data_IF_658941639036
#
_entry.id   IF_658941639036
#
_cell.length_a   1.000
_cell.length_b   1.000
_cell.length_c   1.000
_cell.angle_alpha   90.00
_cell.angle_beta   90.00
_cell.angle_gamma   90.00
#
_symmetry.space_group_name_H-M   'P 1'
#
loop_
_entity.id
_entity.type
_entity.pdbx_description
1 polymer ?
#
# COMPACT_ATOMS: atom_id res chain seq x y z
N UNK A 1 -6.64 7.03 -21.22
CA UNK A 1 -5.98 8.18 -20.57
C UNK A 1 -6.34 8.43 -18.73
N UNK A 2 -5.10 8.33 -18.33
CA UNK A 2 -5.18 7.76 -16.80
C UNK A 2 -4.09 9.02 -16.37
N UNK A 3 -3.99 9.80 -15.96
CA UNK A 3 -3.31 10.90 -15.24
C UNK A 3 -1.94 10.54 -14.72
N UNK A 4 -0.89 10.76 -15.83
CA UNK A 4 0.83 10.42 -14.97
C UNK A 4 1.05 10.90 -13.82
N UNK A 5 1.07 9.95 -13.00
CA UNK A 5 2.20 10.18 -12.18
C UNK A 5 3.77 10.16 -11.78
N UNK A 6 3.94 11.27 -13.13
CA UNK A 6 4.58 12.10 -12.84
C UNK A 6 5.18 11.51 -11.10
N UNK A 7 6.83 11.52 -10.64
CA UNK A 7 6.81 11.52 -9.46
C UNK A 7 6.85 13.05 -9.15
N UNK A 8 5.95 13.90 -8.78
CA UNK A 8 5.90 15.36 -8.89
C UNK A 8 6.44 15.95 -7.40
N UNK A 9 7.98 15.18 -7.15
CA UNK A 9 8.59 15.44 -6.17
C UNK A 9 10.22 15.35 -6.17
N UNK A 10 10.60 15.05 -7.66
CA UNK A 10 11.78 14.86 -7.43
C UNK A 10 11.98 16.35 -7.47
N UNK A 11 12.68 16.90 -6.40
CA UNK A 11 12.50 18.51 -5.95
C UNK A 11 13.72 18.81 -7.07
N UNK A 12 13.97 19.46 -8.12
CA UNK A 12 14.81 20.40 -8.99
C UNK A 12 15.56 21.22 -7.81
N UNK A 13 16.69 20.19 -7.16
CA UNK A 13 17.57 21.43 -5.99
C UNK A 13 18.41 20.98 -5.80
N UNK A 14 19.59 20.42 -6.51
CA UNK A 14 20.98 20.76 -5.87
C UNK A 14 21.89 19.87 -5.40
N UNK A 15 22.93 19.24 -5.84
CA UNK A 15 23.73 18.22 -5.17
C UNK A 15 23.72 16.62 -5.15
N UNK A 16 23.85 16.41 -6.62
CA UNK A 16 24.42 15.06 -7.15
C UNK A 16 25.82 15.26 -7.18
N UNK A 17 26.66 14.21 -6.41
CA UNK A 17 27.74 13.86 -6.29
C UNK A 17 28.59 14.02 -7.29
N UNK A 18 29.26 14.61 -8.05
CA UNK A 18 30.12 15.24 -9.05
C UNK A 18 30.53 13.92 -9.43
N UNK A 19 31.15 12.77 -8.92
CA UNK A 19 31.60 11.74 -9.21
C UNK A 19 30.33 10.58 -9.98
N UNK A 20 29.04 10.64 -9.29
CA UNK A 20 27.83 10.06 -10.02
C UNK A 20 27.77 10.74 -11.74
N UNK A 21 27.64 12.18 -11.89
CA UNK A 21 27.73 12.89 -13.35
C UNK A 21 28.73 12.37 -14.03
N UNK A 22 30.22 12.28 -13.41
CA UNK A 22 31.04 11.95 -14.00
C UNK A 22 31.17 10.49 -14.93
N UNK A 23 30.74 9.58 -14.29
CA UNK A 23 30.76 8.34 -14.54
C UNK A 23 29.47 8.54 -15.65
N UNK A 24 28.04 9.02 -15.43
CA UNK A 24 26.94 8.33 -16.14
C UNK A 24 27.04 9.19 -17.43
N UNK A 25 28.23 10.79 -17.59
CA UNK A 25 28.60 11.41 -18.82
C UNK A 25 29.24 10.56 -19.80
N UNK A 26 30.52 9.65 -18.83
CA UNK A 26 31.73 8.93 -19.32
C UNK A 26 30.51 7.82 -20.05
N UNK A 27 29.56 6.91 -19.31
CA UNK A 27 28.62 6.19 -20.08
C UNK A 27 28.17 6.36 -21.26
N UNK A 28 27.12 7.50 -21.05
CA UNK A 28 26.44 8.27 -22.05
C UNK A 28 27.53 8.39 -23.44
N UNK A 29 28.38 8.68 -23.43
CA UNK A 29 29.63 8.95 -24.33
C UNK A 29 29.95 7.79 -25.31
N UNK A 30 29.93 6.82 -24.38
CA UNK A 30 30.52 5.40 -24.86
C UNK A 30 29.34 5.17 -25.16
N UNK A 31 28.05 4.85 -24.72
CA UNK A 31 26.64 3.67 -25.12
C UNK A 31 25.61 4.83 -25.75
N UNK A 32 25.93 5.52 -26.71
CA UNK A 32 25.36 6.46 -27.85
C UNK A 32 23.90 5.58 -27.89
N UNK A 33 24.03 4.38 -28.32
CA UNK A 33 22.82 3.64 -28.11
C UNK A 33 21.19 3.79 -27.33
N UNK A 34 21.80 3.95 -26.24
CA UNK A 34 20.95 3.91 -24.73
C UNK A 34 20.76 5.29 -24.40
N UNK A 35 19.35 4.94 -24.18
CA UNK A 35 18.92 6.61 -23.50
C UNK A 35 19.65 6.86 -22.30
N UNK A 36 19.15 8.40 -22.24
CA UNK A 36 20.21 9.27 -21.67
C UNK A 36 19.68 8.37 -19.79
N UNK A 37 20.96 8.89 -19.13
CA UNK A 37 20.74 8.26 -17.78
C UNK A 37 20.17 9.33 -17.07
N UNK A 38 18.96 9.15 -16.34
CA UNK A 38 18.53 9.90 -15.63
C UNK A 38 18.67 9.18 -14.03
N UNK A 39 18.65 10.37 -12.93
CA UNK A 39 18.63 9.57 -12.03
C UNK A 39 16.82 9.00 -11.17
N UNK A 40 16.07 9.63 -11.66
CA UNK A 40 14.50 9.04 -11.42
C UNK A 40 14.07 8.47 -12.70
N UNK A 41 13.59 7.05 -12.59
CA UNK A 41 13.07 5.97 -13.66
C UNK A 41 12.15 6.63 -14.10
N UNK A 42 12.36 6.24 -15.76
CA UNK A 42 11.20 6.98 -16.47
C UNK A 42 10.43 5.87 -16.93
N UNK A 43 10.05 4.86 -16.30
CA UNK A 43 8.80 3.63 -16.95
C UNK A 43 8.17 4.10 -15.90
N UNK A 44 6.61 3.47 -16.04
CA UNK A 44 5.89 3.70 -14.82
C UNK A 44 5.93 2.68 -14.33
N UNK A 45 5.34 2.74 -12.63
CA UNK A 45 5.85 1.96 -11.49
C UNK A 45 4.60 1.58 -11.35
N UNK A 46 3.96 0.58 -11.75
CA UNK A 46 2.71 -0.36 -10.92
C UNK A 46 3.03 -0.47 -9.70
N UNK A 47 2.09 -0.22 -8.79
CA UNK A 47 2.52 -0.53 -6.96
C UNK A 47 1.03 -0.86 -7.13
N UNK A 48 0.99 -2.09 -5.75
CA UNK A 48 -0.36 -3.20 -5.23
C UNK A 48 -0.93 -2.18 -4.45
N UNK A 49 -0.28 -1.27 -3.34
CA UNK A 49 -0.67 -0.38 -2.54
C UNK A 49 -0.71 0.84 -2.78
N UNK A 50 -1.97 1.54 -3.49
CA UNK A 50 -2.22 3.15 -3.45
C UNK A 50 -2.50 3.92 -1.94
N UNK A 51 -1.84 4.76 -1.73
CA UNK A 51 -2.17 5.59 -0.41
C UNK A 51 -2.88 6.98 -1.33
N UNK A 52 -3.66 7.21 -0.50
CA UNK A 52 -4.26 8.91 -0.57
C UNK A 52 -4.52 9.32 0.47
N UNK A 53 -4.22 10.85 0.33
CA UNK A 53 -4.03 11.81 1.04
C UNK A 53 -5.51 12.46 1.24
N UNK A 54 -5.91 12.31 2.40
CA UNK A 54 -7.84 13.00 2.18
C UNK A 54 -8.16 14.18 1.97
N UNK A 55 -7.00 15.33 2.34
CA UNK A 55 -6.79 16.37 2.25
C UNK A 55 -7.28 17.30 0.74
N UNK A 56 -5.87 16.93 0.29
CA UNK A 56 -5.71 17.79 -1.05
C UNK A 56 -5.52 16.20 -1.68
N UNK A 57 -5.75 14.91 -1.79
CA UNK A 57 -6.28 14.23 -3.06
C UNK A 57 -4.50 13.25 -3.57
N UNK A 58 -3.48 13.99 -3.11
CA UNK A 58 -2.14 13.42 -3.81
C UNK A 58 -2.01 12.05 -2.71
N UNK A 59 -1.64 10.94 -3.76
CA UNK A 59 -1.19 10.22 -3.80
C UNK A 59 0.29 9.42 -4.34
N UNK A 60 0.13 8.47 -3.30
CA UNK A 60 1.72 7.26 -3.16
C UNK A 60 1.16 6.43 -3.35
N UNK A 61 2.09 5.52 -4.47
CA UNK A 61 2.34 3.99 -4.18
C UNK A 61 3.33 3.41 -3.61
N UNK A 62 3.31 2.48 -3.64
CA UNK A 62 4.65 1.05 -2.52
C UNK A 62 4.10 -0.30 -2.41
N UNK A 63 5.38 -0.71 -3.33
CA UNK A 63 4.78 -2.72 -3.02
C UNK A 63 4.64 -3.61 -2.23
N UNK A 64 4.54 -3.02 -0.69
CA UNK A 64 4.44 -3.58 0.24
C UNK A 64 3.42 -2.27 1.14
N UNK A 65 2.78 -3.12 2.08
CA UNK A 65 1.82 -2.47 2.97
C UNK A 65 2.63 -1.21 4.30
N UNK A 66 3.72 -0.99 3.72
CA UNK A 66 4.94 -0.33 4.60
C UNK A 66 4.49 0.95 5.09
N UNK A 67 3.25 1.76 4.25
CA UNK A 67 2.91 3.19 5.15
C UNK A 67 2.23 3.18 6.31
N UNK A 68 2.61 3.49 7.37
CA UNK A 68 1.86 3.56 8.15
C UNK A 68 0.93 5.03 8.71
N UNK A 69 -0.59 4.87 8.11
CA UNK A 69 -1.39 6.13 7.80
C UNK A 69 -1.29 6.55 9.31
N UNK A 70 -0.67 6.36 10.61
CA UNK A 70 -1.03 6.56 12.02
C UNK A 70 -0.06 7.70 12.28
N UNK A 71 1.18 7.60 11.65
CA UNK A 71 2.43 8.30 12.01
C UNK A 71 2.90 9.06 10.87
N UNK A 72 2.75 8.66 9.71
CA UNK A 72 3.28 9.25 8.29
C UNK A 72 2.14 10.46 7.67
N UNK A 73 1.87 11.81 7.51
CA UNK A 73 1.77 12.75 7.23
C UNK A 73 1.82 13.09 5.43
N UNK A 74 1.09 13.58 4.80
CA UNK A 74 1.14 14.13 3.38
C UNK A 74 2.59 15.49 3.54
N UNK A 75 3.38 15.51 2.82
CA UNK A 75 4.35 15.99 2.45
C UNK A 75 4.39 17.61 2.14
N UNK A 76 2.69 17.60 1.14
CA UNK A 76 2.50 18.71 0.63
C UNK A 76 1.62 19.36 1.64
N UNK A 77 0.64 19.07 2.07
CA UNK A 77 -0.68 19.45 3.48
C UNK A 77 -0.82 18.98 4.71
N UNK A 78 0.45 18.52 5.21
CA UNK A 78 -0.06 17.71 6.19
C UNK A 78 -1.08 16.84 6.40
N UNK A 79 -2.08 16.66 5.69
CA UNK A 79 -2.99 15.82 6.12
C UNK A 79 -2.82 14.53 6.00
N UNK A 80 -3.39 13.62 6.30
CA UNK A 80 -3.75 11.39 6.85
C UNK A 80 -3.78 11.01 5.63
N UNK A 81 -3.50 9.60 5.45
CA UNK A 81 -3.74 9.02 4.04
C UNK A 81 -4.56 7.77 4.45
N UNK A 82 -5.57 7.66 3.59
CA UNK A 82 -5.63 6.54 3.77
C UNK A 82 -5.48 5.15 2.36
N UNK A 83 -5.42 4.36 2.22
CA UNK A 83 -5.18 3.01 2.02
C UNK A 83 -6.73 3.07 0.74
N UNK A 84 -6.37 2.89 -0.54
CA UNK A 84 -7.07 2.45 -1.74
C UNK A 84 -7.55 0.85 -1.96
N UNK A 85 -8.18 0.59 -1.59
CA UNK A 85 -8.55 -1.09 -2.63
C UNK A 85 -8.83 -0.37 -3.84
N UNK A 86 -8.33 -1.59 -4.78
CA UNK A 86 -8.91 -1.49 -6.33
C UNK A 86 -9.94 -2.86 -6.21
N UNK A 87 -11.18 -2.40 -6.87
CA UNK A 87 -12.56 -2.90 -7.50
C UNK A 87 -12.19 -4.16 -8.11
N UNK A 88 -12.81 -4.98 -8.23
CA UNK A 88 -12.79 -6.14 -9.89
C UNK A 88 -12.64 -5.21 -11.14
N UNK A 89 -13.88 -4.03 -11.00
CA UNK A 89 -13.30 -3.20 -11.88
C UNK A 89 -12.58 -1.94 -12.10
N UNK A 90 -11.28 -1.96 -11.28
CA UNK A 90 -10.45 -1.17 -10.91
C UNK A 90 -10.43 0.17 -10.79
N UNK A 91 -11.34 0.39 -10.18
CA UNK A 91 -12.02 1.40 -9.33
C UNK A 91 -11.19 1.62 -8.07
N UNK A 92 -10.41 2.72 -7.71
CA UNK A 92 -9.97 2.42 -6.54
C UNK A 92 -10.86 3.34 -5.25
N UNK A 93 -11.25 2.38 -4.48
CA UNK A 93 -11.85 2.99 -3.32
C UNK A 93 -11.49 2.98 -1.99
N UNK A 94 -11.97 4.01 -1.20
CA UNK A 94 -11.08 3.46 0.40
C UNK A 94 -10.99 2.41 0.82
N UNK A 95 -10.18 1.44 1.23
CA UNK A 95 -10.52 0.01 1.50
C UNK A 95 -11.56 0.01 3.37
N UNK A 96 -12.19 -0.09 2.84
CA UNK A 96 -13.38 -0.55 4.00
C UNK A 96 -12.56 -1.66 4.98
N UNK A 97 -12.10 -1.15 5.88
CA UNK A 97 -11.75 -2.39 7.07
C UNK A 97 -12.76 -2.94 8.40
N UNK A 98 -14.10 -2.78 7.69
CA UNK A 98 -15.46 -3.11 8.37
C UNK A 98 -15.31 -4.58 8.74
N UNK A 99 -14.45 -5.47 9.99
CA UNK A 99 -14.43 -7.11 9.84
C UNK A 99 -15.90 -7.20 9.26
N UNK A 100 -16.18 -8.75 8.61
CA UNK A 100 -17.08 -9.75 8.54
C UNK A 100 -17.81 -10.10 9.53
N UNK A 101 -19.12 -10.26 10.02
CA UNK A 101 -19.90 -10.69 11.48
C UNK A 101 -18.83 -11.86 11.73
N UNK A 102 -18.75 -12.84 11.01
CA UNK A 102 -18.14 -13.75 11.74
C UNK A 102 -16.71 -13.34 11.66
N UNK A 103 -15.76 -12.66 11.68
CA UNK A 103 -14.25 -12.24 12.02
C UNK A 103 -15.18 -11.55 13.55
N UNK A 104 -15.56 -10.73 13.64
CA UNK A 104 -16.38 -10.00 14.82
C UNK A 104 -16.81 -10.82 15.66
N UNK A 105 -17.82 -12.08 15.71
CA UNK A 105 -17.55 -13.30 16.57
C UNK A 105 -16.75 -13.83 16.56
N UNK A 106 -15.21 -13.89 16.27
CA UNK A 106 -14.63 -14.90 16.60
C UNK A 106 -13.84 -14.02 17.40
N UNK A 107 -13.78 -12.77 17.13
CA UNK A 107 -12.50 -11.78 18.04
C UNK A 107 -13.35 -11.58 19.69
N UNK A 108 -14.94 -12.23 19.87
CA UNK A 108 -15.47 -11.55 20.51
C UNK A 108 -15.39 -13.44 21.87
N UNK A 109 -15.74 -14.34 20.94
CA UNK A 109 -15.58 -15.70 21.43
C UNK A 109 -14.05 -16.00 21.75
N UNK A 110 -13.63 -16.02 20.61
CA UNK A 110 -12.11 -16.67 20.45
C UNK A 110 -11.52 -17.28 22.03
N UNK A 111 -11.47 -16.30 23.18
CA UNK A 111 -10.42 -16.24 24.57
C UNK A 111 -11.68 -17.45 25.67
N UNK A 112 -12.34 -17.11 25.20
CA UNK A 112 -13.48 -18.32 25.59
C UNK A 112 -13.28 -19.83 25.52
N UNK A 113 -13.37 -20.15 23.70
CA UNK A 113 -13.08 -21.18 23.24
C UNK A 113 -11.76 -21.86 23.38
N UNK A 114 -10.55 -20.67 23.16
CA UNK A 114 -9.32 -21.18 23.33
C UNK A 114 -9.39 -22.04 24.40
N UNK A 115 -10.10 -21.54 25.83
CA UNK A 115 -9.75 -22.33 27.35
C UNK A 115 -10.00 -23.64 26.96
N UNK A 116 -11.26 -24.32 26.17
CA UNK A 116 -11.17 -25.68 26.15
C UNK A 116 -10.51 -26.51 24.95
N UNK A 117 -10.00 -26.08 24.32
CA UNK A 117 -9.55 -26.33 23.29
C UNK A 117 -7.80 -26.58 22.83
N UNK A 118 -6.76 -27.30 23.19
CA UNK A 118 -5.26 -27.01 23.03
C UNK A 118 -4.80 -26.87 21.73
N UNK A 119 -5.92 -26.97 20.38
CA UNK A 119 -5.18 -26.70 19.44
C UNK A 119 -6.27 -25.51 18.12
N UNK A 120 -5.76 -24.61 17.92
CA UNK A 120 -5.91 -23.64 16.95
C UNK A 120 -7.58 -23.66 16.30
N UNK A 121 -6.83 -25.10 15.67
CA UNK A 121 -7.51 -25.56 14.44
C UNK A 121 -9.18 -26.34 14.75
N UNK A 122 -9.30 -26.82 16.16
CA UNK A 122 -10.00 -27.41 16.90
C UNK A 122 -11.09 -26.04 17.45
N UNK A 123 -9.97 -25.20 18.00
CA UNK A 123 -11.02 -23.41 18.41
C UNK A 123 -11.93 -22.97 17.13
N UNK A 124 -11.03 -23.05 15.99
CA UNK A 124 -11.40 -22.44 14.47
C UNK A 124 -13.18 -23.06 14.01
N UNK A 125 -12.84 -24.36 14.26
CA UNK A 125 -14.14 -25.14 13.78
C UNK A 125 -15.03 -25.43 14.29
N UNK A 126 -14.88 -25.25 16.01
CA UNK A 126 -16.41 -24.95 17.35
C UNK A 126 -16.41 -23.76 16.69
N UNK A 127 -15.85 -22.37 16.83
CA UNK A 127 -16.36 -21.24 16.62
C UNK A 127 -17.44 -21.09 15.37
N UNK A 128 -17.18 -22.08 14.00
CA UNK A 128 -17.62 -22.10 12.92
C UNK A 128 -18.84 -22.75 13.08
N UNK A 129 -19.05 -23.57 13.95
CA UNK A 129 -20.14 -24.34 14.47
C UNK A 129 -21.13 -23.57 15.21
N UNK A 130 -20.76 -22.59 16.20
CA UNK A 130 -21.28 -22.20 16.83
C UNK A 130 -22.02 -20.46 16.06
N UNK A 131 -21.26 -19.91 15.31
CA UNK A 131 -21.28 -19.16 14.15
C UNK A 131 -22.73 -19.33 13.35
N UNK A 132 -22.21 -20.45 12.59
CA UNK A 132 -23.69 -21.64 11.64
C UNK A 132 -25.10 -21.33 12.50
N UNK A 133 -24.53 -21.74 13.71
CA UNK A 133 -25.91 -22.31 14.30
C UNK A 133 -26.90 -20.76 14.85
N UNK A 134 -25.98 -19.92 15.27
CA UNK A 134 -26.54 -18.44 15.58
C UNK A 134 -26.96 -17.75 14.59
N UNK A 135 -27.01 -18.07 13.47
CA UNK A 135 -27.29 -17.19 12.30
C UNK A 135 -28.33 -17.77 11.35
N UNK A 136 -29.10 -19.16 11.94
CA UNK A 136 -29.96 -20.33 11.63
C UNK A 136 -29.75 -20.12 9.18
N UNK A 137 -28.67 -20.24 9.10
CA UNK A 137 -28.81 -20.85 7.76
C UNK A 137 -28.68 -22.65 7.89
#
# INVERSE_FOLDING_TARGET
>A
MIDGWSCSGCFESVAFLKYWQYWARKSELTHKELPQIRRCHSYDITTKFIYRCTKCGQQVGRHSKSLDTATKVCGYCKGTFELLSRDKNGVATPAKSTPNKFAMFVKENYASVRKRHATHKDVMQQLSKEFSSQMNL
#
